data_IF_306554521253
#
_entry.id   IF_306554521253
#
_cell.length_a   1.000
_cell.length_b   1.000
_cell.length_c   1.000
_cell.angle_alpha   90.00
_cell.angle_beta   90.00
_cell.angle_gamma   90.00
#
_symmetry.space_group_name_H-M   'P 1'
#
loop_
_entity.id
_entity.type
_entity.pdbx_description
1 polymer ?
#
# COMPACT_ATOMS: atom_id res chain seq x y z
N UNK A 1 -9.76 5.26 21.50
CA UNK A 1 -8.88 4.83 20.75
C UNK A 1 -8.76 6.77 20.47
N UNK A 2 -7.80 7.26 20.63
CA UNK A 2 -7.20 8.60 19.77
C UNK A 2 -6.86 8.64 18.20
N UNK A 3 -7.13 7.51 17.57
CA UNK A 3 -6.52 7.76 15.72
C UNK A 3 -7.84 6.71 15.61
N UNK A 4 -8.35 7.67 14.05
CA UNK A 4 -9.62 6.60 13.71
C UNK A 4 -8.31 5.42 12.72
N UNK A 5 -7.61 6.38 12.17
CA UNK A 5 -6.81 5.77 11.00
C UNK A 5 -5.50 5.73 11.60
N UNK A 6 -4.18 4.65 10.96
CA UNK A 6 -2.74 5.00 11.15
C UNK A 6 -2.21 4.33 9.84
N UNK A 7 -1.72 5.26 9.32
CA UNK A 7 -0.67 4.83 8.18
C UNK A 7 0.72 4.42 8.48
N UNK A 8 1.06 2.72 8.41
CA UNK A 8 2.77 2.68 8.63
C UNK A 8 3.85 2.38 7.46
N UNK A 9 4.55 2.97 7.57
CA UNK A 9 6.11 2.74 6.37
C UNK A 9 6.47 1.41 7.27
N UNK A 10 6.01 0.52 6.39
CA UNK A 10 6.86 -1.08 5.87
C UNK A 10 8.37 -0.97 4.97
N UNK A 11 9.24 0.20 5.19
CA UNK A 11 10.09 0.12 4.60
C UNK A 11 11.20 -0.22 3.87
N UNK A 12 10.91 -1.73 4.15
CA UNK A 12 12.03 -3.35 3.35
C UNK A 12 11.13 -4.12 4.28
N UNK A 13 11.57 -5.61 3.62
CA UNK A 13 10.67 -6.61 4.39
C UNK A 13 12.31 -7.82 4.13
N UNK A 14 13.15 -7.08 4.79
CA UNK A 14 14.75 -7.80 5.58
C UNK A 14 14.96 -6.76 6.84
N UNK A 15 15.76 -7.82 7.69
CA UNK A 15 16.46 -6.96 8.59
C UNK A 15 17.56 -6.37 8.24
N UNK A 16 18.54 -6.83 6.89
CA UNK A 16 19.54 -5.78 6.15
C UNK A 16 19.18 -4.71 5.66
N UNK A 17 18.51 -4.73 5.08
CA UNK A 17 17.69 -3.00 4.96
C UNK A 17 17.13 -2.14 5.79
N UNK A 18 16.63 -2.63 6.95
CA UNK A 18 16.38 -2.03 8.03
C UNK A 18 17.63 -1.89 8.76
N UNK A 19 18.51 -2.30 9.21
CA UNK A 19 19.70 -1.95 10.07
C UNK A 19 20.57 -1.40 8.90
N UNK A 20 21.12 -1.11 7.35
CA UNK A 20 21.45 -0.40 6.90
C UNK A 20 20.95 0.99 6.54
N UNK A 21 20.04 0.92 6.04
CA UNK A 21 19.29 1.87 5.24
C UNK A 21 18.78 2.92 6.67
N UNK A 22 17.88 2.09 7.55
CA UNK A 22 16.47 2.88 8.46
C UNK A 22 17.65 3.32 10.30
N UNK A 23 18.45 2.46 10.30
CA UNK A 23 18.61 2.73 11.56
C UNK A 23 17.98 1.96 12.55
N UNK A 24 17.36 0.66 12.19
CA UNK A 24 15.77 0.26 13.13
C UNK A 24 15.65 -1.04 12.75
N UNK A 25 14.76 -1.56 13.47
CA UNK A 25 14.70 -3.32 12.76
C UNK A 25 13.24 -3.51 12.16
N UNK A 26 13.00 -4.46 11.51
CA UNK A 26 11.91 -4.84 10.83
C UNK A 26 10.79 -5.64 12.05
N UNK A 27 11.43 -6.45 13.05
CA UNK A 27 10.55 -7.30 13.67
C UNK A 27 9.72 -6.13 14.63
N UNK A 28 9.94 -5.00 15.39
CA UNK A 28 9.19 -4.14 15.75
C UNK A 28 7.99 -3.67 14.82
N UNK A 29 8.45 -3.06 13.74
CA UNK A 29 7.00 -2.37 12.64
C UNK A 29 6.40 -3.78 12.17
N UNK A 30 6.60 -4.70 12.29
CA UNK A 30 5.54 -6.10 12.14
C UNK A 30 4.82 -6.00 13.29
N UNK A 31 5.49 -6.15 14.50
CA UNK A 31 4.34 -6.36 15.90
C UNK A 31 3.68 -5.11 15.93
N UNK A 32 3.82 -4.41 15.42
CA UNK A 32 3.11 -2.72 15.79
C UNK A 32 1.75 -3.39 14.77
N UNK A 33 2.14 -3.40 13.35
CA UNK A 33 1.24 -3.49 12.24
C UNK A 33 0.11 -5.03 13.09
N UNK A 34 0.38 -6.09 13.58
CA UNK A 34 0.18 -7.24 14.38
C UNK A 34 -1.07 -6.42 15.63
N UNK A 35 -0.57 -5.68 15.95
CA UNK A 35 -1.21 -5.07 17.67
C UNK A 35 -2.50 -3.90 16.83
N UNK A 36 -2.13 -3.50 15.61
CA UNK A 36 -3.38 -2.57 15.16
C UNK A 36 -4.16 -3.68 14.22
N UNK A 37 -4.19 -4.31 14.08
CA UNK A 37 -4.95 -5.51 13.39
C UNK A 37 -5.96 -5.63 14.22
N UNK A 38 -5.00 -6.88 15.70
CA UNK A 38 -5.69 -7.17 16.87
C UNK A 38 -6.76 -6.21 17.57
N UNK A 39 -6.35 -5.06 17.48
CA UNK A 39 -7.61 -3.79 18.24
C UNK A 39 -8.50 -3.37 17.35
N UNK A 40 -8.01 -3.51 16.05
CA UNK A 40 -9.61 -3.28 14.83
C UNK A 40 -9.17 -1.50 14.42
N UNK A 41 -8.35 -1.43 14.75
CA UNK A 41 -7.96 0.05 13.83
C UNK A 41 -8.15 -0.26 12.73
N UNK A 42 -8.51 0.67 12.12
CA UNK A 42 -8.15 1.00 10.66
C UNK A 42 -6.63 1.37 10.25
N UNK A 43 -6.06 0.53 9.23
CA UNK A 43 -4.44 0.93 8.77
C UNK A 43 -4.36 1.12 7.72
N UNK A 44 -3.27 1.97 6.98
CA UNK A 44 -2.31 1.10 5.62
C UNK A 44 -0.90 1.15 6.01
N UNK A 45 -0.65 0.23 4.90
CA UNK A 45 0.38 0.29 4.81
C UNK A 45 1.23 0.21 3.82
N UNK A 46 2.55 1.18 3.81
CA UNK A 46 3.23 1.85 3.04
C UNK A 46 4.61 1.05 2.82
N UNK A 47 4.94 0.84 1.67
CA UNK A 47 6.15 0.29 0.95
C UNK A 47 6.94 1.72 -0.06
N UNK A 48 7.78 2.59 0.32
CA UNK A 48 8.77 3.00 -0.31
C UNK A 48 9.87 2.72 -0.98
N UNK A 49 9.06 2.30 -2.50
CA UNK A 49 10.34 1.17 -3.51
C UNK A 49 11.35 1.90 -3.91
N UNK A 50 12.94 1.51 -3.21
CA UNK A 50 13.80 2.10 -3.91
C UNK A 50 14.69 1.43 -4.87
N UNK A 51 15.24 1.77 -6.01
CA UNK A 51 15.74 0.78 -6.90
C UNK A 51 17.09 0.08 -6.61
N UNK A 52 17.33 -1.06 -6.45
CA UNK A 52 18.34 -1.77 -6.54
C UNK A 52 18.47 -1.88 -4.59
N UNK A 53 17.86 -1.10 -3.60
CA UNK A 53 17.74 -1.63 -2.25
C UNK A 53 16.97 -2.18 -1.59
N UNK A 54 15.75 -2.47 -2.08
CA UNK A 54 13.82 -2.91 -1.78
C UNK A 54 13.12 -3.52 -2.70
N UNK A 55 13.59 -3.08 -4.46
CA UNK A 55 12.74 -3.44 -5.52
C UNK A 55 12.89 -4.68 -5.91
N UNK A 56 13.60 -5.79 -5.09
CA UNK A 56 13.73 -7.08 -5.82
C UNK A 56 12.49 -7.45 -5.81
N UNK A 57 12.23 -8.56 -6.51
CA UNK A 57 11.00 -9.28 -7.01
C UNK A 57 10.66 -10.15 -5.60
N UNK A 58 11.53 -10.41 -5.05
CA UNK A 58 11.45 -11.84 -3.81
C UNK A 58 11.13 -11.08 -2.80
N UNK A 59 11.56 -9.82 -2.36
CA UNK A 59 11.43 -9.06 -1.30
C UNK A 59 10.24 -8.63 -1.36
N UNK A 60 9.15 -7.54 -2.44
CA UNK A 60 8.12 -7.17 -3.04
C UNK A 60 7.11 -7.93 -2.58
N UNK A 61 7.84 -9.81 -2.76
CA UNK A 61 6.59 -10.94 -2.67
C UNK A 61 5.93 -11.45 -1.49
N UNK A 62 7.52 -11.21 -0.95
CA UNK A 62 7.59 -11.89 0.57
C UNK A 62 6.90 -10.61 1.45
N UNK A 63 6.80 -9.70 0.98
CA UNK A 63 6.08 -8.19 2.21
C UNK A 63 4.54 -8.65 1.45
N UNK A 64 4.45 -8.47 0.25
CA UNK A 64 2.64 -8.83 0.04
C UNK A 64 2.49 -10.25 0.60
N UNK A 65 3.23 -11.30 0.62
CA UNK A 65 2.74 -12.34 1.12
C UNK A 65 2.53 -12.24 2.44
N UNK A 66 3.32 -12.06 3.23
CA UNK A 66 3.17 -11.35 4.71
C UNK A 66 2.22 -10.21 4.71
N UNK A 67 1.87 -8.94 4.25
CA UNK A 67 0.83 -8.24 4.40
C UNK A 67 -0.74 -9.26 3.95
N UNK A 68 -0.52 -10.04 3.27
CA UNK A 68 -1.82 -10.51 2.80
C UNK A 68 -2.36 -11.75 3.72
N UNK A 69 -1.46 -12.54 4.77
CA UNK A 69 -1.17 -13.37 5.26
C UNK A 69 -1.81 -13.47 6.62
N UNK A 70 -0.42 -12.02 6.92
CA UNK A 70 -0.37 -11.82 8.50
C UNK A 70 -1.84 -11.03 8.84
N UNK A 71 -1.70 -9.74 7.97
CA UNK A 71 -2.63 -8.71 8.08
C UNK A 71 -4.23 -8.75 7.50
N UNK A 72 -3.99 -9.75 6.22
CA UNK A 72 -5.14 -9.91 5.72
C UNK A 72 -5.55 -9.36 4.41
N UNK A 73 -6.34 -9.81 3.58
CA UNK A 73 -6.75 -9.76 2.13
C UNK A 73 -7.07 -8.30 1.65
N UNK A 74 -7.96 -7.56 2.71
CA UNK A 74 -8.14 -6.44 3.06
C UNK A 74 -7.44 -5.16 3.11
N UNK A 75 -6.43 -5.65 3.54
CA UNK A 75 -5.44 -4.96 4.36
C UNK A 75 -4.85 -3.56 2.94
N UNK A 76 -4.96 -2.17 3.12
CA UNK A 76 -4.61 -1.48 2.09
C UNK A 76 -2.77 -1.47 1.84
N UNK A 77 -2.27 -1.41 0.70
CA UNK A 77 -1.26 -1.92 0.47
C UNK A 77 -0.64 -0.51 -0.51
N UNK A 78 0.07 0.26 -0.11
CA UNK A 78 1.04 1.27 -0.93
C UNK A 78 1.99 0.67 -1.61
N UNK A 79 2.43 0.56 -2.72
CA UNK A 79 3.81 1.10 -3.31
C UNK A 79 3.84 1.79 -3.49
N UNK A 80 4.59 3.10 -2.76
CA UNK A 80 5.26 4.38 -3.40
C UNK A 80 6.63 4.46 -4.27
N UNK A 81 6.79 5.34 -5.33
CA UNK A 81 7.71 6.19 -6.09
C UNK A 81 8.75 6.59 -5.27
N UNK A 82 9.84 5.89 -5.21
CA UNK A 82 11.59 7.06 -4.59
C UNK A 82 11.45 7.77 -5.16
N UNK A 83 11.53 9.29 -4.77
CA UNK A 83 12.30 9.98 -5.81
C UNK A 83 14.23 10.27 -5.04
N UNK A 84 14.80 11.00 -5.75
CA UNK A 84 16.25 10.86 -5.29
C UNK A 84 16.56 12.43 -4.39
N UNK A 85 16.74 11.93 -2.73
CA UNK A 85 16.65 12.61 -2.33
C UNK A 85 17.35 12.72 -0.64
N UNK A 86 17.77 13.53 -0.44
CA UNK A 86 18.95 13.72 1.09
C UNK A 86 19.73 12.60 0.99
N UNK A 87 20.11 11.07 1.77
CA UNK A 87 21.34 10.64 1.57
C UNK A 87 21.22 9.15 0.74
N UNK A 88 20.23 9.76 -0.41
CA UNK A 88 20.03 9.15 -1.42
C UNK A 88 20.06 9.28 -2.79
N UNK A 89 20.81 10.60 -3.35
CA UNK A 89 20.88 11.75 -4.18
C UNK A 89 21.50 11.31 -5.96
N UNK A 90 21.88 10.16 -5.26
CA UNK A 90 22.94 9.11 -6.99
C UNK A 90 21.97 7.96 -7.32
N UNK A 91 20.82 7.66 -6.19
CA UNK A 91 19.88 6.95 -7.03
C UNK A 91 19.14 7.05 -8.19
N UNK A 92 18.71 6.30 -9.17
CA UNK A 92 17.21 7.10 -9.69
C UNK A 92 15.86 7.09 -9.58
N UNK A 93 15.08 7.62 -9.56
CA UNK A 93 13.84 7.72 -9.12
C UNK A 93 13.21 5.80 -9.38
N UNK A 94 12.52 5.85 -8.84
CA UNK A 94 11.52 4.17 -8.89
C UNK A 94 10.64 4.45 -10.69
N UNK A 95 11.46 3.57 -11.46
CA UNK A 95 10.63 3.18 -12.64
C UNK A 95 8.95 2.37 -12.53
N UNK A 96 8.11 3.14 -13.19
CA UNK A 96 6.73 3.43 -13.31
C UNK A 96 6.33 1.82 -13.21
N UNK A 97 7.15 1.12 -14.37
CA UNK A 97 7.06 -0.15 -14.69
C UNK A 97 7.20 -1.32 -13.60
N UNK A 98 8.44 -0.81 -12.22
CA UNK A 98 8.63 -1.60 -11.20
C UNK A 98 7.11 -1.73 -10.23
N UNK A 99 6.21 -0.06 -10.07
CA UNK A 99 5.68 -0.45 -9.56
C UNK A 99 3.91 -1.12 -9.71
N UNK A 100 4.15 -0.90 -11.38
CA UNK A 100 3.06 -1.33 -12.00
C UNK A 100 2.90 -2.83 -11.51
N UNK A 101 4.14 -3.95 -11.56
CA UNK A 101 4.50 -4.88 -11.89
C UNK A 101 4.19 -5.02 -10.10
N UNK A 102 5.09 -4.45 -9.81
CA UNK A 102 4.60 -4.74 -7.58
C UNK A 102 2.80 -5.10 -7.38
N UNK A 103 2.81 -4.15 -7.86
CA UNK A 103 1.11 -3.88 -7.90
C UNK A 103 -0.41 -5.06 -8.42
N UNK A 104 0.41 -5.17 -9.09
CA UNK A 104 0.06 -6.74 -10.22
C UNK A 104 0.53 -7.92 -9.64
N UNK A 105 1.30 -8.09 -9.23
CA UNK A 105 1.88 -9.26 -8.13
C UNK A 105 1.34 -9.54 -7.12
N UNK A 106 0.90 -8.36 -6.32
CA UNK A 106 0.37 -8.23 -5.09
C UNK A 106 -0.97 -8.48 -5.29
N UNK A 107 -2.28 -7.93 -5.93
CA UNK A 107 -3.06 -7.84 -6.44
C UNK A 107 -3.32 -9.95 -6.72
N UNK A 108 -2.61 -10.18 -7.60
CA UNK A 108 -2.37 -11.58 -7.81
C UNK A 108 -2.36 -12.65 -6.64
N UNK A 109 -1.61 -12.09 -5.81
CA UNK A 109 -2.17 -12.81 -4.55
C UNK A 109 -3.28 -13.48 -4.07
N UNK A 110 -4.12 -12.01 -4.01
CA UNK A 110 -5.05 -11.76 -3.59
C UNK A 110 -5.58 -10.58 -2.52
N UNK A 111 -4.30 -9.52 -2.64
CA UNK A 111 -4.70 -8.51 -2.18
C UNK A 111 -6.01 -7.59 -2.88
N UNK A 112 -6.94 -7.02 -1.81
CA UNK A 112 -8.02 -6.36 -2.78
C UNK A 112 -7.33 -5.08 -2.99
N UNK A 113 -6.55 -4.36 -2.18
CA UNK A 113 -6.45 -3.38 -2.33
C UNK A 113 -5.08 -2.91 -2.73
N UNK A 114 -4.11 -2.39 -3.57
CA UNK A 114 -3.66 -2.20 -3.73
C UNK A 114 -3.01 -1.22 -4.68
N UNK A 115 -2.22 -0.09 -4.26
CA UNK A 115 -1.77 1.17 -4.72
C UNK A 115 -0.58 1.39 -5.20
N UNK A 116 -0.05 2.22 -6.19
CA UNK A 116 0.58 3.27 -6.54
C UNK A 116 0.96 4.63 -5.96
N UNK A 117 1.84 5.27 -4.88
CA UNK A 117 1.96 6.46 -4.60
C UNK A 117 2.59 7.05 -5.30
N UNK A 118 2.73 8.57 -4.61
CA UNK A 118 3.74 9.22 -5.49
C UNK A 118 4.00 8.89 -6.82
N UNK A 119 2.82 8.64 -7.81
CA UNK A 119 2.89 8.72 -9.26
C UNK A 119 1.91 9.07 -9.74
N UNK A 120 1.57 10.89 -10.06
CA UNK A 120 0.04 11.34 -10.14
C UNK A 120 -0.17 11.15 -11.77
N UNK A 121 -1.28 10.74 -11.79
CA UNK A 121 -1.81 10.08 -12.86
C UNK A 121 -2.22 8.81 -13.22
N UNK A 122 -1.03 7.88 -12.21
CA UNK A 122 -1.39 6.67 -12.41
C UNK A 122 -2.76 5.53 -11.85
N UNK A 123 -3.45 4.58 -13.07
CA UNK A 123 -4.42 3.78 -12.84
C UNK A 123 -4.45 3.33 -11.04
N UNK A 124 -3.56 3.28 -10.56
CA UNK A 124 -3.27 2.58 -9.12
C UNK A 124 -3.30 3.83 -7.99
N UNK A 125 -3.50 4.76 -8.47
CA UNK A 125 -4.20 6.02 -7.08
C UNK A 125 -5.90 5.54 -7.15
N UNK A 126 -6.38 5.08 -7.93
CA UNK A 126 -7.97 4.60 -7.92
C UNK A 126 -7.72 3.73 -7.04
N UNK A 127 -9.18 3.72 -6.51
CA UNK A 127 -10.03 2.64 -5.82
C UNK A 127 -10.94 1.70 -6.13
N UNK A 128 -10.28 0.62 -6.53
CA UNK A 128 -11.42 -0.39 -7.47
C UNK A 128 -12.50 -1.21 -6.40
N UNK A 129 -13.27 -1.58 -6.89
CA UNK A 129 -14.66 -2.66 -6.33
C UNK A 129 -13.44 -3.99 -6.48
N UNK A 130 -13.46 -4.84 -5.33
CA UNK A 130 -12.32 -5.74 -5.73
C UNK A 130 -13.12 -6.80 -6.17
N UNK A 131 -14.88 -6.73 -6.31
CA UNK A 131 -15.79 -7.92 -7.21
C UNK A 131 -15.76 -7.77 -8.39
N UNK A 132 -16.28 -6.25 -8.98
CA UNK A 132 -16.33 -5.98 -10.45
C UNK A 132 -15.86 -5.61 -10.91
N UNK A 133 -14.31 -5.05 -10.30
CA UNK A 133 -13.70 -3.98 -10.99
C UNK A 133 -13.43 -2.76 -11.50
N UNK A 134 -14.90 -1.94 -11.32
CA UNK A 134 -15.19 -0.29 -11.51
C UNK A 134 -14.56 0.09 -10.71
N UNK A 135 -14.20 1.49 -11.01
CA UNK A 135 -13.56 2.26 -10.34
C UNK A 135 -14.52 2.65 -9.27
N UNK A 136 -14.47 3.09 -7.98
CA UNK A 136 -15.26 3.65 -7.00
C UNK A 136 -14.70 5.36 -6.34
N UNK A 137 -13.40 5.12 -6.30
CA UNK A 137 -12.57 6.50 -6.12
C UNK A 137 -11.60 6.77 -7.67
N UNK A 138 -11.31 7.89 -7.96
CA UNK A 138 -10.54 8.53 -8.83
C UNK A 138 -9.75 9.59 -8.25
N UNK A 139 -8.40 9.13 -8.60
CA UNK A 139 -7.31 10.63 -7.49
C UNK A 139 -6.72 10.98 -9.10
N UNK A 140 -6.11 12.09 -8.55
CA UNK A 140 -4.30 12.17 -9.14
C UNK A 140 -4.23 13.17 -8.13
N UNK A 141 -2.74 12.38 -7.79
CA UNK A 141 -2.05 12.93 -6.88
C UNK A 141 -2.98 13.07 -5.31
N UNK A 142 -2.84 14.11 -4.76
CA UNK A 142 -4.24 14.06 -3.68
C UNK A 142 -5.27 14.66 -4.04
N UNK A 143 -6.04 14.96 -5.34
CA UNK A 143 -7.17 15.29 -5.71
C UNK A 143 -7.94 14.12 -5.76
N UNK A 144 -8.83 14.30 -5.63
CA UNK A 144 -10.01 13.06 -5.46
C UNK A 144 -10.97 13.88 -6.53
N UNK A 145 -10.85 12.90 -7.36
CA UNK A 145 -12.05 13.59 -9.02
C UNK A 145 -13.24 12.88 -8.68
N UNK A 146 -13.28 11.68 -8.38
CA UNK A 146 -14.88 11.20 -8.27
C UNK A 146 -15.22 9.75 -6.72
N UNK A 147 -16.01 10.43 -6.34
CA UNK A 147 -16.17 9.68 -5.01
C UNK A 147 -17.59 8.98 -4.67
N UNK A 148 -17.26 7.42 -4.97
CA UNK A 148 -18.91 7.17 -5.21
C UNK A 148 -18.86 5.78 -4.30
N UNK A 149 -17.95 5.99 -3.42
CA UNK A 149 -17.83 5.38 -1.92
C UNK A 149 -18.83 6.07 -0.50
N UNK A 150 -18.73 7.40 -0.34
CA UNK A 150 -19.08 8.40 0.83
C UNK A 150 -20.60 8.38 0.28
N UNK A 151 -21.30 8.51 -1.42
CA UNK A 151 -22.95 8.33 -0.83
C UNK A 151 -22.97 7.09 -0.87
N UNK A 152 -22.91 6.46 -0.61
CA UNK A 152 -22.97 4.48 -0.45
C UNK A 152 -22.92 3.86 0.77
N UNK A 153 -22.48 4.70 1.69
CA UNK A 153 -21.81 4.52 2.94
C UNK A 153 -20.66 3.39 3.05
N UNK A 154 -19.59 3.45 2.00
CA UNK A 154 -18.79 2.61 1.72
C UNK A 154 -19.12 1.38 1.05
N UNK A 155 -20.34 1.37 0.28
CA UNK A 155 -20.40 0.32 -0.67
C UNK A 155 -20.48 0.20 -1.92
N UNK A 156 -19.96 -0.88 -2.57
CA UNK A 156 -20.00 -0.37 -4.34
C UNK A 156 -21.16 0.32 -4.75
N UNK A 157 -21.79 0.94 -5.93
CA UNK A 157 -23.11 1.16 -6.18
C UNK A 157 -23.98 -0.10 -6.99
N UNK A 158 -22.74 -1.03 -7.31
CA UNK A 158 -23.29 -1.91 -8.88
C UNK A 158 -23.24 -3.44 -8.07
N UNK A 159 -22.74 -3.61 -7.02
CA UNK A 159 -22.85 -5.07 -6.62
C UNK A 159 -22.72 -5.18 -4.91
N UNK A 160 -22.91 -3.98 -4.53
CA UNK A 160 -23.00 -3.89 -2.57
C UNK A 160 -21.95 -4.05 -2.04
N UNK A 161 -20.67 -4.43 -2.58
CA UNK A 161 -19.74 -5.11 -1.67
C UNK A 161 -19.45 -4.00 -1.35
N UNK A 162 -18.91 -4.73 0.16
CA UNK A 162 -18.59 -3.18 1.31
C UNK A 162 -17.01 -3.04 1.12
N UNK A 163 -16.15 -1.70 0.88
CA UNK A 163 -15.16 -1.21 1.04
C UNK A 163 -14.83 -0.96 2.69
N UNK A 164 -13.64 -1.42 3.33
CA UNK A 164 -13.11 -1.16 4.53
C UNK A 164 -12.86 0.36 4.57
N UNK A 165 -13.40 0.92 5.29
CA UNK A 165 -12.98 2.64 5.59
C UNK A 165 -14.03 3.37 5.92
N UNK A 166 -13.89 4.55 6.82
CA UNK A 166 -14.58 5.44 7.26
C UNK A 166 -15.42 6.49 6.60
N UNK A 167 -16.82 6.03 6.48
CA UNK A 167 -17.81 7.00 4.93
C UNK A 167 -19.07 7.60 5.63
#
# INVERSE_FOLDING_TARGET
LLMDVVKIDLKGFSEKFYRDYTGASLGPVKRTLLELKKKGVLFEVVNLVIPGLNDSPSDLDALSSWVKNDLGPSTPLFFSRFSPNYLLPGLPPTPEETLTRARTAAMKKGLKYVYVGNLPGHEGENTYCPKCGRALVRRYGYAVLEDRLTPTGGRCPWDGTRVPGIW
#
